data_IF_275382893922
#
_entry.id   IF_275382893922
#
_cell.length_a   1.000
_cell.length_b   1.000
_cell.length_c   1.000
_cell.angle_alpha   90.00
_cell.angle_beta   90.00
_cell.angle_gamma   90.00
#
_symmetry.space_group_name_H-M   'P 1'
#
loop_
_entity.id
_entity.type
_entity.pdbx_description
1 polymer ?
#
# COMPACT_ATOMS: atom_id res chain seq x y z
N UNK A 1 -14.15 10.78 0.88
CA UNK A 1 -14.64 11.22 1.81
C UNK A 1 -13.85 11.91 2.66
N UNK A 2 -14.53 12.71 3.51
CA UNK A 2 -14.20 13.67 4.37
C UNK A 2 -12.91 12.82 5.39
N UNK A 3 -12.02 13.43 5.80
CA UNK A 3 -10.80 12.94 6.30
C UNK A 3 -9.53 14.13 6.75
N UNK A 4 -9.28 13.37 7.73
CA UNK A 4 -8.08 14.38 8.79
C UNK A 4 -6.89 14.32 8.47
N UNK A 5 -6.30 12.61 7.54
CA UNK A 5 -4.93 12.70 6.54
C UNK A 5 -5.26 12.58 5.68
N UNK A 6 -5.99 12.60 4.94
CA UNK A 6 -5.92 12.72 3.04
C UNK A 6 -6.83 13.73 2.57
N UNK A 7 -6.65 14.18 1.24
CA UNK A 7 -7.16 15.38 0.48
C UNK A 7 -8.57 14.36 0.14
N UNK A 8 -9.18 15.55 0.12
CA UNK A 8 -11.05 15.26 -0.02
C UNK A 8 -11.09 15.85 -1.57
N UNK A 9 -11.92 14.53 -2.46
CA UNK A 9 -12.14 15.13 -3.40
C UNK A 9 -11.00 15.35 -4.19
N UNK A 10 -10.59 15.98 -5.42
CA UNK A 10 -9.98 16.00 -6.71
C UNK A 10 -8.95 17.59 -5.95
N UNK A 11 -7.54 17.16 -5.46
CA UNK A 11 -6.97 18.21 -4.77
C UNK A 11 -7.26 18.91 -4.14
N UNK A 12 -8.40 18.77 -2.95
CA UNK A 12 -9.08 19.48 -2.60
C UNK A 12 -10.91 20.39 -2.82
N UNK A 13 -11.31 19.89 -4.41
CA UNK A 13 -12.34 20.02 -4.51
C UNK A 13 -13.69 19.42 -3.50
N UNK A 14 -14.39 20.21 -2.60
CA UNK A 14 -15.34 19.76 -1.83
C UNK A 14 -16.47 18.98 -2.43
N UNK A 15 -16.70 17.72 -2.32
CA UNK A 15 -17.74 17.32 -2.69
C UNK A 15 -19.08 17.47 -1.78
N UNK A 16 -20.37 17.48 -2.15
CA UNK A 16 -21.40 17.96 -1.84
C UNK A 16 -21.76 16.48 -0.97
N UNK A 17 -21.25 15.39 -1.19
CA UNK A 17 -21.33 14.27 -0.67
C UNK A 17 -20.42 13.04 -0.67
N UNK A 18 -20.93 12.12 0.59
CA UNK A 18 -19.29 11.31 0.79
C UNK A 18 -19.80 9.75 -0.42
N UNK A 19 -18.89 10.06 -0.94
CA UNK A 19 -18.79 8.52 -2.08
C UNK A 19 -18.65 7.53 -1.24
N UNK A 20 -17.42 7.32 -0.11
CA UNK A 20 -17.32 5.85 0.09
C UNK A 20 -18.61 5.64 0.90
N UNK A 21 -19.31 6.31 1.67
CA UNK A 21 -20.54 5.75 2.63
C UNK A 21 -21.36 5.33 1.58
N UNK A 22 -21.67 6.19 0.40
CA UNK A 22 -22.83 5.52 -0.35
C UNK A 22 -22.13 4.13 -0.93
N UNK A 23 -21.41 4.28 -1.66
CA UNK A 23 -20.65 2.90 -1.86
C UNK A 23 -20.44 1.93 -1.28
N UNK A 24 -20.27 2.08 -0.03
CA UNK A 24 -20.40 0.62 0.98
C UNK A 24 -22.04 0.46 1.50
N UNK A 25 -22.71 1.59 1.37
CA UNK A 25 -24.14 1.49 2.15
C UNK A 25 -24.88 0.53 0.78
N UNK A 26 -24.41 1.25 -0.42
CA UNK A 26 -25.44 0.72 -1.54
C UNK A 26 -24.69 -1.00 -2.40
N UNK A 27 -23.50 -0.90 -1.71
CA UNK A 27 -23.20 -2.44 -2.15
C UNK A 27 -23.52 -3.72 -0.89
N UNK A 28 -23.49 -3.25 0.30
CA UNK A 28 -24.74 -3.79 1.46
C UNK A 28 -25.82 -4.09 1.32
N UNK A 29 -26.68 -3.13 0.35
CA UNK A 29 -27.80 -3.15 -0.09
C UNK A 29 -28.23 -4.14 -0.79
N UNK A 30 -26.91 -4.69 -1.90
CA UNK A 30 -27.37 -5.50 -2.69
C UNK A 30 -26.63 -6.63 -2.27
N UNK A 31 -25.89 -6.69 -1.38
CA UNK A 31 -25.56 -8.45 -0.04
C UNK A 31 -24.12 -8.25 -1.32
N UNK A 32 -23.65 -7.54 -1.51
CA UNK A 32 -22.25 -7.55 -1.87
C UNK A 32 -21.14 -7.05 -0.41
N UNK A 33 -19.54 -8.10 -0.37
CA UNK A 33 -18.86 -6.83 0.35
C UNK A 33 -18.23 -5.74 -0.26
N UNK A 34 -17.62 -4.90 0.17
CA UNK A 34 -17.21 -3.79 -0.04
C UNK A 34 -15.67 -3.35 1.02
N UNK A 35 -14.41 -3.66 -0.48
CA UNK A 35 -13.31 -3.42 -0.51
C UNK A 35 -12.97 -1.72 -0.38
N UNK A 36 -12.12 -1.35 0.87
CA UNK A 36 -11.89 -0.31 0.00
C UNK A 36 -9.77 -0.13 0.06
N UNK A 37 -10.23 0.17 -1.78
CA UNK A 37 -8.90 -0.12 -2.20
C UNK A 37 -8.14 1.18 -1.89
N UNK A 38 -6.77 1.19 -1.42
CA UNK A 38 -6.22 2.10 -1.52
C UNK A 38 -4.45 1.90 -2.20
N UNK A 39 -3.57 3.08 -2.66
CA UNK A 39 -2.57 3.22 -3.01
C UNK A 39 -2.26 3.55 -1.73
N UNK A 40 -0.72 2.96 -1.42
CA UNK A 40 -0.62 3.73 -0.09
C UNK A 40 0.70 4.71 0.06
N UNK A 41 1.06 4.98 -0.98
CA UNK A 41 2.59 5.61 -1.32
C UNK A 41 2.56 6.55 -2.16
N UNK A 42 1.40 6.55 -3.16
CA UNK A 42 1.26 7.30 -4.62
C UNK A 42 0.50 8.60 -4.22
N UNK A 43 1.42 9.66 -4.32
CA UNK A 43 0.53 10.79 -4.29
C UNK A 43 0.31 11.47 -5.72
N UNK A 44 0.88 11.51 -6.59
CA UNK A 44 0.82 11.35 -7.74
C UNK A 44 1.85 10.92 -8.86
N UNK A 45 1.39 10.08 -9.94
CA UNK A 45 2.26 9.58 -10.46
C UNK A 45 3.27 9.71 -11.75
N UNK A 46 2.89 10.90 -12.01
CA UNK A 46 3.61 11.62 -12.93
C UNK A 46 3.55 13.27 -12.88
N UNK A 47 4.07 14.30 -13.73
CA UNK A 47 3.84 15.74 -13.37
C UNK A 47 2.08 16.10 -13.83
N UNK A 48 1.87 17.01 -13.02
CA UNK A 48 0.32 17.87 -13.38
C UNK A 48 0.00 18.85 -12.86
N UNK A 49 -1.10 19.01 -12.33
CA UNK A 49 -1.64 19.98 -11.30
C UNK A 49 -0.83 19.87 -10.11
N UNK A 50 -0.29 21.41 -9.93
CA UNK A 50 -0.19 21.49 -8.67
C UNK A 50 -0.66 21.19 -7.17
N UNK A 51 -0.34 20.37 -6.09
CA UNK A 51 -0.96 19.69 -5.31
C UNK A 51 -1.71 20.91 -4.43
N UNK A 52 -2.55 21.02 -4.11
CA UNK A 52 -3.25 21.56 -3.24
C UNK A 52 -2.77 22.31 -1.75
N UNK A 53 -2.72 23.18 -1.13
CA UNK A 53 -2.09 23.53 -0.09
C UNK A 53 -2.48 22.72 1.30
N UNK A 54 -3.50 22.01 1.15
CA UNK A 54 -3.73 20.96 2.72
C UNK A 54 -3.74 19.73 2.30
N UNK A 55 -2.86 19.42 1.05
CA UNK A 55 -2.63 18.39 0.74
C UNK A 55 -1.49 17.65 1.62
N UNK A 56 -1.65 16.51 2.33
CA UNK A 56 -0.34 16.17 3.38
C UNK A 56 1.11 16.42 2.63
N UNK A 57 1.33 15.62 1.51
CA UNK A 57 2.75 15.85 1.08
C UNK A 57 3.15 17.40 0.64
N UNK A 58 2.28 17.99 0.44
CA UNK A 58 2.76 19.36 0.18
C UNK A 58 2.99 20.15 1.50
N UNK A 59 3.07 19.48 3.33
CA UNK A 59 3.89 19.70 4.37
C UNK A 59 5.36 19.42 4.09
N UNK A 60 5.41 18.27 3.88
CA UNK A 60 6.94 17.84 3.62
C UNK A 60 7.54 18.63 2.74
N UNK A 61 6.51 18.57 1.54
CA UNK A 61 7.79 19.03 0.18
C UNK A 61 8.01 20.69 0.99
N UNK A 62 7.21 21.20 1.12
CA UNK A 62 7.78 22.81 1.93
C UNK A 62 8.55 22.70 2.95
N UNK A 63 8.97 21.45 3.87
CA UNK A 63 9.75 21.82 4.78
C UNK A 63 10.91 20.91 4.54
N UNK A 64 11.23 20.28 3.21
CA UNK A 64 12.42 19.45 2.83
C UNK A 64 12.51 18.11 3.47
N UNK A 65 11.00 17.58 3.71
CA UNK A 65 11.61 16.33 4.72
C UNK A 65 11.46 15.18 3.88
N UNK A 66 12.21 14.11 3.85
CA UNK A 66 12.70 12.78 3.45
C UNK A 66 11.14 12.37 3.59
N UNK A 67 10.28 12.63 4.10
CA UNK A 67 8.93 12.12 3.78
C UNK A 67 8.09 11.38 3.02
N UNK A 68 9.05 12.80 1.67
CA UNK A 68 8.21 12.59 0.35
C UNK A 68 9.77 12.41 -0.31
N UNK A 69 9.43 12.43 -1.67
CA UNK A 69 10.21 11.93 -2.49
C UNK A 69 9.43 12.66 -4.22
N UNK A 70 10.45 12.77 -5.33
CA UNK A 70 9.97 13.35 -6.48
C UNK A 70 10.74 12.32 -7.66
N UNK A 71 9.99 11.71 -8.54
CA UNK A 71 10.77 10.78 -9.84
C UNK A 71 10.87 11.81 -11.12
N UNK A 72 11.86 11.14 -11.62
CA UNK A 72 12.24 11.87 -12.58
C UNK A 72 11.13 12.21 -13.58
N UNK A 73 9.79 11.51 -13.97
CA UNK A 73 8.96 12.02 -14.73
C UNK A 73 8.06 12.76 -13.85
N UNK A 74 8.49 14.03 -12.60
CA UNK A 74 7.60 14.28 -11.48
C UNK A 74 6.45 13.65 -10.68
N UNK A 75 6.41 12.42 -11.02
CA UNK A 75 5.92 11.83 -9.51
C UNK A 75 6.22 12.33 -8.27
N UNK A 76 5.48 12.02 -7.22
CA UNK A 76 5.82 12.63 -5.83
C UNK A 76 4.41 11.27 -5.53
N UNK A 77 5.89 10.53 -4.25
CA UNK A 77 6.16 9.38 -3.20
C UNK A 77 6.15 9.54 -1.81
N UNK A 78 4.92 9.14 -1.11
CA UNK A 78 5.24 9.10 0.08
C UNK A 78 6.99 8.13 0.40
N UNK A 79 7.84 7.82 1.32
CA UNK A 79 9.32 7.53 0.98
C UNK A 79 8.91 6.25 2.19
N UNK A 80 9.13 5.08 1.59
CA UNK A 80 8.44 3.79 2.80
C UNK A 80 9.67 4.00 3.81
N UNK A 81 10.77 4.42 3.77
CA UNK A 81 11.67 4.68 4.65
C UNK A 81 11.32 5.53 5.94
N UNK A 82 10.25 6.82 5.62
CA UNK A 82 10.03 7.55 6.38
C UNK A 82 9.13 6.94 7.75
N UNK A 83 9.41 7.27 8.92
CA UNK A 83 8.33 7.23 9.82
C UNK A 83 6.77 7.61 9.76
N UNK A 84 7.18 9.11 9.86
CA UNK A 84 6.09 10.15 9.19
C UNK A 84 5.14 9.31 8.51
N UNK A 85 5.66 8.75 7.15
CA UNK A 85 4.70 8.36 5.94
C UNK A 85 4.28 7.07 6.36
N UNK A 86 4.76 6.61 7.17
CA UNK A 86 3.88 4.86 7.34
C UNK A 86 3.11 5.73 8.85
N UNK A 87 3.29 6.60 9.85
CA UNK A 87 2.15 6.96 10.37
C UNK A 87 1.07 7.57 9.42
N UNK A 88 1.18 7.93 8.91
CA UNK A 88 0.34 8.92 7.77
C UNK A 88 -0.28 7.57 7.22
N UNK A 89 -0.07 6.75 6.30
CA UNK A 89 -1.01 5.39 6.46
C UNK A 89 -2.12 4.68 6.96
N UNK A 90 -1.02 4.65 7.97
CA UNK A 90 -1.79 3.79 9.08
C UNK A 90 -2.54 4.45 9.63
N UNK A 91 -2.92 5.89 10.10
CA UNK A 91 -3.86 6.40 11.17
C UNK A 91 -5.12 6.63 9.79
N UNK A 92 -4.55 6.90 8.11
CA UNK A 92 -6.03 6.99 7.41
C UNK A 92 -6.01 5.37 7.11
N UNK A 93 -5.51 4.41 7.27
CA UNK A 93 -6.21 3.54 7.23
C UNK A 93 -7.00 3.18 8.65
N UNK A 94 -6.91 3.56 9.87
CA UNK A 94 -7.60 3.42 11.04
C UNK A 94 -8.83 4.56 10.96
N UNK A 95 -8.75 5.82 10.06
CA UNK A 95 -9.83 6.53 9.99
C UNK A 95 -10.89 5.75 9.47
N UNK A 96 -10.59 5.15 8.27
CA UNK A 96 -11.30 4.24 7.17
C UNK A 96 -12.23 3.30 7.83
N UNK A 97 -11.69 2.41 8.39
CA UNK A 97 -11.95 1.19 9.31
C UNK A 97 -12.84 2.12 10.23
N UNK A 98 -12.35 2.93 11.56
CA UNK A 98 -13.25 3.71 11.99
C UNK A 98 -14.33 3.92 11.75
N UNK A 99 -14.81 4.62 10.48
CA UNK A 99 -15.66 5.72 10.08
C UNK A 99 -16.76 5.37 8.88
N UNK A 100 -16.28 3.87 8.45
CA UNK A 100 -16.96 3.17 7.30
C UNK A 100 -17.19 1.65 7.82
N UNK A 101 -18.31 1.11 7.10
CA UNK A 101 -18.42 -0.12 7.53
C UNK A 101 -18.08 -1.33 5.56
N UNK A 102 -16.91 -1.04 6.23
CA UNK A 102 -15.80 -1.69 4.60
C UNK A 102 -15.83 -2.92 5.46
N UNK A 103 -15.34 -4.09 4.45
CA UNK A 103 -15.35 -5.61 4.94
C UNK A 103 -13.63 -5.53 4.84
N UNK A 104 -13.10 -5.16 3.98
CA UNK A 104 -11.75 -4.96 4.06
C UNK A 104 -11.11 -3.91 3.15
N UNK A 105 -9.43 -3.33 3.45
CA UNK A 105 -8.80 -3.03 3.39
C UNK A 105 -8.04 -3.83 2.38
N UNK A 106 -7.69 -2.82 0.95
CA UNK A 106 -7.27 -3.57 -0.04
C UNK A 106 -5.75 -2.53 -0.41
N UNK A 107 -4.45 -2.85 -0.72
CA UNK A 107 -3.42 -2.14 -1.27
C UNK A 107 -3.15 -3.44 -2.70
N UNK A 108 -2.61 -2.13 -3.14
CA UNK A 108 -2.09 -2.52 -4.46
C UNK A 108 -0.32 -3.06 -4.64
N UNK A 109 -0.22 -3.04 -5.79
CA UNK A 109 1.80 -3.27 -5.79
C UNK A 109 2.06 -2.18 -5.69
N UNK A 110 1.84 -0.88 -5.72
CA UNK A 110 2.84 0.12 -5.37
C UNK A 110 3.69 0.86 -4.32
N UNK A 111 4.21 0.07 -3.76
CA UNK A 111 5.24 0.17 -2.85
C UNK A 111 6.71 1.29 -2.75
N UNK A 112 8.08 0.42 -3.40
CA UNK A 112 8.90 1.90 -4.38
C UNK A 112 8.52 1.93 -5.76
N UNK A 113 8.41 3.19 -6.05
CA UNK A 113 8.49 3.46 -7.86
C UNK A 113 9.61 3.31 -8.41
N UNK A 114 10.84 3.33 -7.43
CA UNK A 114 12.03 3.53 -7.98
C UNK A 114 12.72 2.98 -7.63
N UNK A 115 14.02 2.03 -7.78
CA UNK A 115 15.16 1.46 -7.21
C UNK A 115 16.19 2.40 -6.58
N UNK A 116 15.93 3.59 -7.70
CA UNK A 116 17.02 4.82 -7.55
C UNK A 116 17.21 5.06 -5.97
N UNK A 117 18.64 4.97 -5.49
CA UNK A 117 19.36 4.99 -4.63
C UNK A 117 19.26 6.74 -3.48
N UNK A 118 19.31 7.41 -4.56
CA UNK A 118 19.12 8.66 -4.06
C UNK A 118 17.92 9.28 -3.34
N UNK A 119 16.81 8.12 -3.29
CA UNK A 119 15.65 9.47 -2.90
C UNK A 119 14.86 8.76 -1.47
N UNK A 120 16.30 8.07 -1.00
CA UNK A 120 16.01 7.74 0.44
C UNK A 120 17.60 7.57 1.07
N UNK A 121 18.41 7.75 0.78
CA UNK A 121 20.10 8.02 1.18
C UNK A 121 20.24 8.32 2.16
N UNK A 122 19.66 9.94 2.61
CA UNK A 122 20.04 10.40 3.73
C UNK A 122 19.14 9.24 5.28
N UNK A 123 17.76 8.73 5.23
CA UNK A 123 17.04 7.67 6.02
C UNK A 123 18.15 6.65 5.90
N UNK A 124 18.17 6.32 5.08
CA UNK A 124 19.11 5.02 4.84
C UNK A 124 20.65 4.51 5.82
N UNK A 125 21.36 6.13 5.34
CA UNK A 125 22.56 6.76 6.15
C UNK A 125 22.13 6.84 8.12
N UNK A 126 20.63 6.83 7.80
CA UNK A 126 20.45 6.86 9.81
C UNK A 126 19.91 5.98 10.11
N UNK A 127 19.48 5.30 9.00
CA UNK A 127 18.29 3.80 9.83
C UNK A 127 18.83 2.44 9.30
N UNK A 128 19.83 2.65 8.33
CA UNK A 128 20.46 1.20 7.80
C UNK A 128 20.78 -0.10 8.43
N UNK A 129 21.44 0.36 9.48
CA UNK A 129 21.64 -0.61 11.04
C UNK A 129 22.77 -1.67 10.09
N UNK A 130 23.57 -1.70 9.24
CA UNK A 130 24.01 -2.32 8.68
C UNK A 130 23.74 -3.51 7.62
N UNK A 131 22.42 -3.32 7.35
CA UNK A 131 21.75 -4.13 6.19
C UNK A 131 21.95 -3.62 5.12
N UNK A 132 21.93 -4.00 3.64
CA UNK A 132 22.24 -3.96 2.87
C UNK A 132 21.08 -2.84 2.29
N UNK A 133 20.60 -1.78 1.30
CA UNK A 133 19.88 -0.86 1.14
C UNK A 133 18.45 -1.81 0.46
N UNK A 134 18.53 -2.90 -0.13
CA UNK A 134 17.58 -3.76 -0.54
C UNK A 134 16.90 -4.25 0.58
N UNK A 135 17.31 -5.07 1.44
CA UNK A 135 17.55 -5.32 2.95
C UNK A 135 16.46 -4.37 3.50
N UNK A 136 16.97 -3.05 3.83
CA UNK A 136 16.32 -2.33 4.50
C UNK A 136 15.02 -1.73 3.85
N UNK A 137 15.32 -1.40 2.78
CA UNK A 137 13.98 -1.13 1.99
C UNK A 137 12.63 -2.04 2.36
N UNK A 138 13.04 -3.59 2.27
CA UNK A 138 12.35 -4.74 2.35
C UNK A 138 11.10 -4.26 3.62
N UNK A 139 12.31 -4.30 4.67
CA UNK A 139 12.11 -4.47 5.92
C UNK A 139 10.95 -3.01 6.13
N UNK A 140 11.42 -2.15 5.46
CA UNK A 140 10.55 -0.70 5.83
C UNK A 140 9.13 -1.19 5.18
N UNK A 141 8.82 -1.68 4.19
CA UNK A 141 7.17 -2.15 3.46
C UNK A 141 6.66 -3.31 4.62
N UNK A 142 7.73 -4.11 5.02
CA UNK A 142 7.25 -4.60 6.24
C UNK A 142 6.90 -4.31 7.17
N UNK A 143 7.48 -3.39 7.52
CA UNK A 143 6.67 -3.01 8.81
C UNK A 143 5.81 -2.00 8.65
N UNK A 144 5.48 -1.29 7.74
CA UNK A 144 4.06 -0.97 7.31
C UNK A 144 3.07 -1.61 6.99
N UNK A 145 3.66 -2.88 6.41
CA UNK A 145 2.27 -3.82 6.38
C UNK A 145 1.96 -4.24 7.48
N UNK A 146 2.63 -5.14 8.50
CA UNK A 146 2.77 -5.38 9.51
C UNK A 146 1.59 -4.14 10.51
N UNK A 147 1.96 -2.88 10.53
CA UNK A 147 1.62 -1.84 11.33
C UNK A 147 -0.42 -1.38 11.30
N UNK A 148 0.08 -1.70 9.66
CA UNK A 148 -1.68 -1.50 8.95
C UNK A 148 -2.25 -2.81 9.21
N UNK A 149 -1.57 -4.03 9.32
CA UNK A 149 -2.44 -5.31 10.01
C UNK A 149 -3.00 -4.98 11.25
N UNK A 150 -2.04 -4.40 12.12
CA UNK A 150 -2.63 -4.42 13.44
C UNK A 150 -3.45 -3.13 13.98
N UNK A 151 -3.54 -2.31 13.33
CA UNK A 151 -4.14 -1.34 13.12
C UNK A 151 -5.53 -1.67 12.95
N UNK A 152 -6.24 -2.45 11.45
CA UNK A 152 -7.04 -2.56 10.74
C UNK A 152 -7.79 -3.59 12.34
N UNK A 153 -6.86 -4.68 12.91
CA UNK A 153 -7.78 -5.39 13.69
C UNK A 153 -7.72 -5.09 15.13
N UNK A 154 -6.99 -3.96 15.37
CA UNK A 154 -7.01 -2.75 16.90
C UNK A 154 -8.66 -2.35 16.23
N UNK A 155 -9.20 -1.78 15.15
CA UNK A 155 -10.40 -0.74 15.33
C UNK A 155 -11.38 -2.32 14.53
N UNK A 156 -11.41 -2.99 14.26
CA UNK A 156 -12.56 -3.84 14.06
C UNK A 156 -11.77 -5.09 13.44
N UNK A 157 -12.29 -6.34 14.42
CA UNK A 157 -11.27 -7.62 14.18
C UNK A 157 -11.82 -8.34 13.34
N UNK A 158 -13.14 -7.58 12.48
CA UNK A 158 -13.49 -8.52 11.42
C UNK A 158 -13.18 -8.15 10.37
N UNK A 159 -13.11 -6.44 9.83
CA UNK A 159 -12.27 -6.18 8.73
C UNK A 159 -10.98 -6.94 8.33
N UNK A 160 -11.08 -7.24 6.97
CA UNK A 160 -9.72 -7.69 6.50
C UNK A 160 -8.58 -7.06 5.96
N UNK A 161 -7.77 -7.38 5.84
CA UNK A 161 -6.45 -6.72 4.94
C UNK A 161 -5.67 -7.81 4.39
N UNK A 162 -5.73 -7.21 2.85
CA UNK A 162 -5.28 -7.89 1.79
C UNK A 162 -4.54 -7.05 0.83
N UNK A 163 -3.34 -7.72 -0.16
CA UNK A 163 -2.57 -7.05 -0.93
C UNK A 163 -2.84 -7.89 -2.47
N UNK A 164 -2.95 -6.87 -2.97
CA UNK A 164 -2.71 -7.40 -4.85
C UNK A 164 -1.46 -6.62 -4.94
N UNK A 165 -0.47 -7.89 -5.05
CA UNK A 165 1.19 -7.73 -5.40
C UNK A 165 1.11 -8.37 -6.77
N UNK A 166 1.96 -7.88 -7.69
CA UNK A 166 2.50 -8.48 -8.93
C UNK A 166 2.71 -9.79 -8.60
N UNK A 167 2.07 -10.12 -10.45
CA UNK A 167 2.68 -11.76 -10.51
C UNK A 167 3.99 -12.24 -10.51
N UNK A 168 4.79 -11.08 -10.97
CA UNK A 168 5.92 -11.88 -10.67
C UNK A 168 6.57 -11.57 -10.17
N UNK A 169 7.04 -12.47 -8.61
CA UNK A 169 7.35 -12.44 -6.90
C UNK A 169 9.11 -12.14 -7.33
N UNK A 170 9.74 -12.06 -8.25
CA UNK A 170 11.20 -11.61 -8.52
C UNK A 170 11.09 -10.45 -8.37
N UNK A 171 9.98 -9.82 -9.22
CA UNK A 171 9.53 -8.02 -9.56
C UNK A 171 9.67 -7.62 -8.30
N UNK A 172 8.70 -8.51 -7.24
CA UNK A 172 7.92 -7.76 -6.15
C UNK A 172 9.11 -7.63 -5.32
N UNK A 173 9.95 -8.68 -4.97
CA UNK A 173 10.95 -8.57 -4.00
C UNK A 173 12.48 -7.88 -4.50
N UNK A 174 12.67 -7.80 -6.21
CA UNK A 174 13.97 -6.48 -6.18
C UNK A 174 13.64 -5.32 -6.63
N UNK A 175 12.70 -5.21 -7.16
CA UNK A 175 12.02 -4.02 -7.69
C UNK A 175 11.08 -3.01 -6.47
N UNK A 176 10.31 -3.48 -6.30
CA UNK A 176 8.86 -2.98 -5.40
C UNK A 176 9.42 -3.11 -3.58
N UNK A 177 10.51 -3.79 -3.52
CA UNK A 177 10.96 -4.63 -2.32
C UNK A 177 9.64 -4.84 -1.22
N UNK A 178 8.59 -5.74 -2.06
CA UNK A 178 7.63 -5.87 -1.42
C UNK A 178 8.02 -7.64 -1.17
N UNK A 179 8.33 -8.52 0.07
CA UNK A 179 8.48 -9.33 0.61
C UNK A 179 7.58 -10.20 1.11
N UNK A 180 6.85 -10.91 -0.54
CA UNK A 180 5.06 -11.35 -0.31
C UNK A 180 5.34 -12.79 0.40
N UNK A 181 6.96 -12.90 0.52
CA UNK A 181 7.00 -14.35 1.12
C UNK A 181 6.84 -14.31 2.55
N UNK A 182 7.90 -13.50 3.04
CA UNK A 182 7.49 -12.69 4.57
C UNK A 182 5.79 -12.72 4.81
N UNK A 183 4.87 -12.03 4.23
CA UNK A 183 4.16 -11.69 4.76
C UNK A 183 2.75 -12.71 4.53
N UNK A 184 3.35 -13.93 3.43
CA UNK A 184 2.02 -15.26 3.44
C UNK A 184 2.64 -16.62 4.43
N UNK A 185 4.19 -16.35 4.77
CA UNK A 185 4.75 -16.93 5.65
C UNK A 185 4.88 -16.90 7.36
N UNK A 186 4.06 -15.51 7.50
CA UNK A 186 4.14 -15.60 9.30
C UNK A 186 2.93 -14.66 9.21
N UNK A 187 2.00 -14.97 10.58
CA UNK A 187 1.12 -14.42 10.94
C UNK A 187 0.99 -12.72 11.23
N UNK A 188 0.04 -12.04 10.97
CA UNK A 188 0.07 -10.46 11.30
C UNK A 188 0.28 -9.83 10.23
N UNK A 189 0.24 -9.76 9.06
CA UNK A 189 0.52 -9.18 7.75
C UNK A 189 -0.55 -8.92 6.84
N UNK A 190 -1.03 -10.15 6.63
CA UNK A 190 -2.72 -10.02 5.66
C UNK A 190 -3.06 -10.88 6.12
N UNK A 191 -4.57 -11.19 5.51
CA UNK A 191 -5.75 -12.19 5.28
C UNK A 191 -6.00 -12.40 4.68
N UNK A 192 -5.28 -12.03 3.15
CA UNK A 192 -5.50 -12.30 2.09
C UNK A 192 -4.82 -11.87 0.94
N UNK A 193 -4.26 -12.78 -0.25
CA UNK A 193 -3.55 -12.09 -1.18
C UNK A 193 -4.15 -12.51 -2.18
N UNK A 194 -4.02 -11.22 -3.48
CA UNK A 194 -4.50 -11.60 -4.57
C UNK A 194 -3.86 -11.11 -5.76
N UNK A 195 -2.90 -12.11 -6.20
CA UNK A 195 -1.90 -11.24 -7.05
C UNK A 195 -2.17 -11.48 -8.21
N UNK A 196 -1.64 -10.13 -9.32
CA UNK A 196 -1.59 -9.73 -10.28
C UNK A 196 -1.66 -10.74 -11.61
N UNK A 197 -2.01 -11.35 -11.50
CA UNK A 197 -1.36 -12.49 -12.65
C UNK A 197 -2.22 -12.28 -14.00
N UNK A 198 -1.89 -11.33 -14.72
CA UNK A 198 -2.14 -10.41 -16.38
C UNK A 198 -1.56 -11.50 -17.20
N UNK A 199 -0.86 -12.99 -16.95
CA UNK A 199 -0.43 -13.50 -17.96
C UNK A 199 -1.15 -14.79 -18.21
N UNK A 200 -1.28 -15.26 -19.38
CA UNK A 200 -1.45 -16.53 -20.24
C UNK A 200 -0.60 -17.75 -19.48
N UNK A 201 -1.45 -18.54 -19.40
CA UNK A 201 -1.02 -20.22 -19.34
C UNK A 201 0.16 -20.26 -20.52
N UNK A 202 0.62 -19.76 -21.47
CA UNK A 202 1.53 -20.04 -22.07
C UNK A 202 2.71 -18.72 -21.96
N UNK A 203 2.58 -17.97 -21.46
CA UNK A 203 3.46 -17.14 -21.14
C UNK A 203 4.92 -17.52 -20.40
N UNK A 204 6.24 -16.69 -21.42
CA UNK A 204 7.62 -17.37 -21.38
C UNK A 204 8.11 -17.23 -19.96
N UNK A 205 7.67 -15.91 -19.52
CA UNK A 205 8.44 -15.50 -18.32
C UNK A 205 7.53 -16.13 -17.01
N UNK A 206 6.50 -16.06 -16.92
CA UNK A 206 4.99 -15.52 -15.64
C UNK A 206 3.82 -16.90 -16.14
N UNK A 207 4.29 -17.63 -16.31
CA UNK A 207 2.89 -18.51 -16.70
C UNK A 207 1.71 -18.74 -15.64
N UNK A 208 0.08 -18.59 -15.72
CA UNK A 208 -0.44 -18.45 -15.25
C UNK A 208 -0.27 -19.60 -13.94
N UNK A 209 -0.65 -20.73 -14.45
CA UNK A 209 -0.49 -22.06 -13.62
C UNK A 209 0.68 -21.54 -12.51
N UNK A 210 1.82 -21.59 -13.38
CA UNK A 210 2.96 -21.59 -11.91
C UNK A 210 3.54 -20.41 -10.92
N UNK A 211 2.95 -19.36 -11.92
CA UNK A 211 2.24 -18.70 -10.73
C UNK A 211 2.29 -18.23 -9.33
N UNK A 212 0.21 -19.25 -10.14
CA UNK A 212 -0.01 -19.01 -8.86
C UNK A 212 0.11 -20.47 -7.79
N UNK A 213 0.51 -21.30 -8.67
CA UNK A 213 1.31 -22.79 -7.64
C UNK A 213 2.63 -21.85 -7.15
N UNK A 214 3.06 -20.99 -7.47
CA UNK A 214 4.37 -20.35 -6.35
C UNK A 214 3.58 -19.48 -5.29
N UNK A 215 2.55 -18.38 -5.88
CA UNK A 215 1.56 -17.75 -4.48
C UNK A 215 1.44 -19.26 -3.50
N UNK A 216 0.66 -19.50 -3.44
CA UNK A 216 0.03 -21.18 -2.87
C UNK A 216 1.15 -21.42 -2.33
N UNK A 217 2.24 -21.83 -2.52
CA UNK A 217 3.45 -22.49 -2.11
C UNK A 217 4.12 -21.42 -0.79
N UNK A 218 4.21 -20.67 -1.05
CA UNK A 218 4.33 -19.31 -0.56
C UNK A 218 3.40 -19.24 0.84
N UNK A 219 1.79 -19.59 1.21
CA UNK A 219 1.20 -19.48 2.56
C UNK A 219 1.77 -20.28 3.72
N UNK A 220 2.05 -20.22 4.42
CA UNK A 220 2.43 -21.01 5.82
C UNK A 220 1.22 -20.76 6.91
N UNK A 221 0.61 -20.11 6.90
CA UNK A 221 -0.14 -19.32 8.29
C UNK A 221 -1.44 -19.88 7.79
N UNK A 222 -1.76 -20.21 8.61
CA UNK A 222 -3.91 -20.88 8.05
C UNK A 222 -4.15 -19.73 8.05
N UNK A 223 -5.68 -19.44 7.38
CA UNK A 223 -6.50 -18.69 7.57
C UNK A 223 -6.05 -17.61 6.50
N UNK A 224 -5.03 -17.34 5.83
CA UNK A 224 -4.83 -16.79 4.48
C UNK A 224 -5.51 -17.38 3.74
N UNK A 225 -6.42 -16.22 2.49
CA UNK A 225 -6.78 -16.51 1.45
C UNK A 225 -5.99 -16.29 0.09
N UNK A 226 -6.10 -16.67 -1.07
CA UNK A 226 -5.68 -16.82 -2.18
C UNK A 226 -6.62 -16.55 -3.39
N UNK A 227 -6.93 -15.59 -3.72
CA UNK A 227 -7.74 -15.04 -4.94
C UNK A 227 -7.55 -15.07 -6.37
#
# INVERSE_FOLDING_TARGET
FPSSYLITGTEGDNLPFDPLKIMVEEAHNRGLTFEAWLNPYRVRARTGKALCSDNPAQKYINSGSDAVYQTANGGIFYNPGSREAIDLIVNGVREIVRNYDVDAIHFDDYFYATTDSSIDSALYAANGGGKSLAAWRRQNVNTMVREVYAAVKAEKQSVRFGISPQGNTKANYDTLYADVATWLGNAGYVDYICPQIYYGFNNATCPYSSVLTEFNGMIKVSGIDLY
#
